data_IF_001260777657
#
_entry.id   IF_001260777657
#
_cell.length_a   1.000
_cell.length_b   1.000
_cell.length_c   1.000
_cell.angle_alpha   90.00
_cell.angle_beta   90.00
_cell.angle_gamma   90.00
#
_symmetry.space_group_name_H-M   'P 1'
#
loop_
_entity.id
_entity.type
_entity.pdbx_description
1 polymer ?
#
# COMPACT_ATOMS: atom_id res chain seq x y z
N UNK A 1 27.19 -23.90 -13.41
CA UNK A 1 25.92 -22.83 -13.33
C UNK A 1 26.28 -21.28 -13.99
N UNK A 2 25.50 -20.90 -14.20
CA UNK A 2 25.71 -19.07 -14.96
C UNK A 2 25.00 -18.14 -13.63
N UNK A 3 26.09 -17.35 -13.79
CA UNK A 3 26.43 -16.25 -12.70
C UNK A 3 25.77 -15.23 -13.73
N UNK A 4 24.69 -14.23 -13.66
CA UNK A 4 24.08 -12.89 -13.73
C UNK A 4 24.13 -11.83 -12.91
N UNK A 5 24.41 -10.65 -13.20
CA UNK A 5 23.92 -9.40 -12.61
C UNK A 5 22.70 -9.30 -12.47
N UNK A 6 22.54 -8.20 -10.93
CA UNK A 6 21.17 -8.07 -10.89
C UNK A 6 20.21 -7.45 -11.74
N UNK A 7 20.50 -6.59 -12.37
CA UNK A 7 20.00 -6.05 -13.96
C UNK A 7 19.34 -7.19 -14.49
N UNK A 8 20.34 -8.01 -14.85
CA UNK A 8 20.08 -9.33 -16.00
C UNK A 8 19.14 -10.34 -15.18
N UNK A 9 19.07 -10.61 -13.81
CA UNK A 9 18.59 -11.61 -13.34
C UNK A 9 17.36 -11.12 -12.39
N UNK A 10 16.74 -9.66 -12.50
CA UNK A 10 15.41 -8.81 -12.67
C UNK A 10 14.56 -9.02 -13.54
N UNK A 11 15.34 -8.78 -14.83
CA UNK A 11 14.50 -8.77 -16.72
C UNK A 11 14.66 -10.73 -16.55
N UNK A 12 15.00 -11.44 -16.19
CA UNK A 12 14.83 -12.77 -16.24
C UNK A 12 13.47 -13.22 -14.99
N UNK A 13 13.92 -12.86 -14.59
CA UNK A 13 13.01 -12.91 -13.31
C UNK A 13 11.54 -11.93 -13.47
N UNK A 14 11.65 -11.85 -14.47
CA UNK A 14 10.25 -10.53 -14.84
C UNK A 14 10.10 -9.49 -13.93
N UNK A 15 11.23 -9.16 -12.71
CA UNK A 15 10.47 -8.13 -11.69
C UNK A 15 11.56 -6.72 -11.30
N UNK A 16 11.63 -6.25 -10.56
CA UNK A 16 12.36 -5.31 -10.26
C UNK A 16 13.65 -5.86 -9.44
N UNK A 17 14.20 -4.48 -9.87
CA UNK A 17 16.03 -4.83 -9.24
C UNK A 17 15.52 -4.89 -7.49
N UNK A 18 14.80 -3.82 -7.29
CA UNK A 18 13.87 -3.55 -5.60
C UNK A 18 13.49 -4.93 -5.16
N UNK A 19 12.50 -5.79 -6.14
CA UNK A 19 12.19 -7.01 -5.86
C UNK A 19 13.10 -7.84 -5.49
N UNK A 20 14.09 -7.87 -6.28
CA UNK A 20 15.16 -8.96 -6.15
C UNK A 20 16.31 -8.99 -4.65
N UNK A 21 16.51 -7.21 -4.46
CA UNK A 21 16.83 -6.99 -3.69
C UNK A 21 15.92 -7.39 -2.20
N UNK A 22 14.41 -7.06 -2.20
CA UNK A 22 13.90 -7.45 -1.14
C UNK A 22 13.90 -9.46 -1.25
N UNK A 23 14.04 -9.71 -1.66
CA UNK A 23 13.84 -11.54 -2.03
C UNK A 23 15.02 -12.23 -0.97
N UNK A 24 16.20 -11.27 -1.40
CA UNK A 24 17.76 -11.64 -0.91
C UNK A 24 17.38 -11.28 0.44
N UNK A 25 17.03 -9.66 0.69
CA UNK A 25 16.91 -9.55 2.31
C UNK A 25 16.26 -10.41 3.27
N UNK A 26 14.82 -10.66 2.61
CA UNK A 26 14.29 -11.78 3.30
C UNK A 26 14.72 -13.62 3.09
N UNK A 27 16.26 -13.65 2.68
CA UNK A 27 16.55 -15.15 2.63
C UNK A 27 16.11 -15.45 1.39
N UNK A 28 15.23 -15.33 0.56
CA UNK A 28 14.54 -16.74 -0.35
C UNK A 28 15.28 -16.92 -1.68
N UNK A 29 16.17 -15.75 -1.78
CA UNK A 29 17.17 -15.93 -2.44
C UNK A 29 18.65 -15.58 -2.27
N UNK A 30 19.88 -16.26 -2.89
CA UNK A 30 21.36 -16.16 -2.32
C UNK A 30 21.47 -15.19 -3.50
N UNK A 31 22.41 -14.35 -3.38
CA UNK A 31 23.65 -13.93 -4.25
C UNK A 31 25.49 -13.83 -3.48
N UNK A 32 26.14 -13.88 -4.14
CA UNK A 32 27.61 -13.94 -4.49
C UNK A 32 28.19 -12.79 -4.55
N UNK A 33 28.74 -12.25 -4.02
CA UNK A 33 29.51 -11.24 -4.49
C UNK A 33 30.99 -10.76 -5.11
N UNK A 34 31.24 -10.26 -5.90
CA UNK A 34 32.68 -9.96 -6.76
C UNK A 34 33.83 -9.51 -5.76
N UNK A 35 34.78 -9.63 -6.27
CA UNK A 35 35.91 -8.88 -5.59
C UNK A 35 35.67 -7.68 -5.01
N UNK A 36 34.53 -6.68 -6.52
CA UNK A 36 34.20 -5.57 -6.36
C UNK A 36 33.28 -5.28 -5.83
N UNK A 37 32.38 -6.60 -4.53
CA UNK A 37 31.27 -6.32 -4.11
C UNK A 37 29.93 -5.75 -5.01
N UNK A 38 30.16 -6.17 -6.16
CA UNK A 38 28.37 -6.68 -6.73
C UNK A 38 28.05 -8.16 -6.99
N UNK A 39 26.92 -7.78 -6.70
CA UNK A 39 25.72 -9.01 -6.70
C UNK A 39 25.67 -9.89 -7.46
N UNK A 40 25.85 -10.71 -7.58
CA UNK A 40 25.75 -12.30 -8.89
C UNK A 40 24.56 -13.14 -8.25
N UNK A 41 23.88 -13.89 -9.04
CA UNK A 41 22.94 -14.58 -8.60
C UNK A 41 22.94 -16.05 -9.93
N UNK A 42 22.54 -16.74 -9.44
CA UNK A 42 22.49 -18.31 -10.52
C UNK A 42 21.25 -18.21 -11.29
N UNK A 43 21.16 -18.13 -12.41
CA UNK A 43 20.33 -17.98 -13.37
C UNK A 43 19.35 -19.35 -12.98
N UNK A 44 19.49 -19.99 -12.43
CA UNK A 44 18.93 -21.45 -12.26
C UNK A 44 18.20 -21.24 -11.25
N UNK A 45 18.48 -20.79 -10.03
CA UNK A 45 17.62 -20.57 -8.82
C UNK A 45 16.76 -19.37 -8.64
N UNK A 46 17.30 -18.19 -9.32
CA UNK A 46 16.18 -17.15 -10.32
C UNK A 46 15.10 -17.38 -11.03
N UNK A 47 15.25 -18.17 -12.04
CA UNK A 47 14.32 -18.95 -12.33
C UNK A 47 13.38 -19.91 -12.18
N UNK A 48 13.79 -20.70 -11.20
CA UNK A 48 13.23 -21.85 -10.39
C UNK A 48 11.99 -20.54 -8.99
N UNK A 49 12.60 -19.81 -8.68
CA UNK A 49 11.60 -18.93 -7.35
C UNK A 49 10.55 -18.16 -8.51
N UNK A 50 11.29 -17.30 -9.41
CA UNK A 50 10.37 -16.66 -10.22
C UNK A 50 8.70 -17.48 -10.56
N UNK A 51 9.38 -18.89 -10.96
CA UNK A 51 8.30 -19.82 -11.33
C UNK A 51 7.34 -20.35 -10.41
N UNK A 52 7.97 -20.52 -8.92
CA UNK A 52 7.18 -20.65 -8.04
C UNK A 52 6.60 -19.39 -7.22
N UNK A 53 7.03 -18.69 -7.60
CA UNK A 53 6.42 -16.67 -6.72
C UNK A 53 5.04 -16.78 -8.05
N UNK A 54 5.24 -17.07 -9.48
CA UNK A 54 4.01 -16.64 -10.37
C UNK A 54 2.85 -17.74 -10.18
N UNK A 55 3.45 -19.21 -9.88
CA UNK A 55 2.44 -20.28 -9.46
C UNK A 55 2.26 -20.29 -8.36
N UNK A 56 2.54 -19.31 -6.96
CA UNK A 56 1.86 -18.88 -5.73
C UNK A 56 0.45 -18.11 -6.62
N UNK A 57 -0.45 -18.69 -5.71
CA UNK A 57 -2.06 -18.39 -5.96
C UNK A 57 -1.63 -17.52 -5.50
N UNK A 58 -2.27 -16.27 -6.54
CA UNK A 58 -2.81 -14.47 -5.94
C UNK A 58 -3.93 -14.76 -5.23
N UNK A 59 -4.02 -13.42 -4.03
CA UNK A 59 -5.34 -13.37 -3.13
C UNK A 59 -5.55 -12.16 -3.67
N UNK A 60 -7.01 -12.32 -3.87
CA UNK A 60 -8.08 -10.71 -3.88
C UNK A 60 -7.75 -9.68 -2.55
N UNK A 61 -6.83 -8.43 -2.49
CA UNK A 61 -6.84 -7.91 -1.08
C UNK A 61 -7.93 -7.15 -0.84
N UNK A 62 -9.02 -7.39 0.22
CA UNK A 62 -10.04 -6.78 0.77
C UNK A 62 -9.35 -5.59 1.40
N UNK A 63 -9.75 -4.26 0.87
CA UNK A 63 -8.85 -2.61 2.19
C UNK A 63 -10.41 -2.01 2.11
N UNK A 64 -10.67 -2.44 3.87
CA UNK A 64 -11.26 -1.19 5.05
C UNK A 64 -10.68 -0.52 5.63
N UNK A 65 -11.47 0.64 5.29
CA UNK A 65 -11.09 1.45 6.55
C UNK A 65 -12.19 2.68 7.11
N UNK A 66 -11.84 2.57 8.85
CA UNK A 66 -12.67 3.83 8.90
C UNK A 66 -11.70 4.52 10.60
N UNK A 67 -12.78 6.05 10.45
CA UNK A 67 -11.26 7.23 10.87
C UNK A 67 -10.86 6.97 11.98
N UNK A 68 -11.80 6.27 12.72
CA UNK A 68 -12.38 6.49 14.43
C UNK A 68 -12.43 4.62 14.85
N UNK A 69 -12.05 4.33 16.64
CA UNK A 69 -12.59 3.38 16.65
C UNK A 69 -13.82 2.93 17.27
N UNK A 70 -14.81 4.51 17.25
CA UNK A 70 -16.04 4.22 17.89
C UNK A 70 -16.72 3.92 16.37
N UNK A 71 -16.27 3.70 14.92
CA UNK A 71 -16.84 3.22 14.18
C UNK A 71 -16.45 1.85 13.89
N UNK A 72 -16.13 0.97 14.92
CA UNK A 72 -15.82 -0.23 14.41
C UNK A 72 -16.64 -1.03 13.98
N UNK A 73 -17.81 -1.11 13.93
CA UNK A 73 -19.73 -1.76 13.49
C UNK A 73 -19.85 -1.12 11.94
N UNK A 74 -19.02 0.28 11.68
CA UNK A 74 -19.09 0.44 9.77
C UNK A 74 -18.04 -0.53 9.51
N UNK A 75 -17.06 -0.80 10.12
CA UNK A 75 -15.63 -1.19 9.48
C UNK A 75 -16.35 -2.73 9.13
N UNK A 76 -17.13 -3.36 10.54
CA UNK A 76 -17.46 -4.57 10.33
C UNK A 76 -18.25 -4.82 9.01
N UNK A 77 -19.81 -4.28 8.86
CA UNK A 77 -20.37 -3.76 8.00
C UNK A 77 -19.53 -4.11 6.64
N UNK A 78 -18.43 -3.10 6.56
CA UNK A 78 -17.74 -2.76 5.06
C UNK A 78 -16.85 -4.30 4.91
N UNK A 79 -16.64 -4.94 6.29
CA UNK A 79 -15.85 -6.39 5.75
C UNK A 79 -16.79 -7.57 5.18
N UNK A 80 -17.93 -7.25 6.07
CA UNK A 80 -19.09 -8.33 5.53
C UNK A 80 -19.40 -8.46 3.67
N UNK A 81 -20.00 -7.05 3.50
CA UNK A 81 -20.38 -6.40 2.25
C UNK A 81 -19.15 -7.15 1.57
N UNK A 82 -18.22 -6.78 1.68
CA UNK A 82 -16.58 -6.87 0.33
C UNK A 82 -16.52 -8.27 0.63
N UNK A 83 -16.84 -9.16 1.86
CA UNK A 83 -16.28 -10.98 1.49
C UNK A 83 -17.45 -11.00 1.20
N UNK A 84 -18.87 -11.01 0.90
CA UNK A 84 -19.80 -11.57 0.32
C UNK A 84 -19.63 -11.25 -0.86
N UNK A 85 -19.23 -9.95 -1.61
CA UNK A 85 -18.64 -9.79 -2.98
C UNK A 85 -17.57 -11.09 -3.62
N UNK A 86 -16.35 -10.94 -2.81
CA UNK A 86 -15.62 -11.86 -3.36
C UNK A 86 -16.30 -13.12 -3.20
N UNK A 87 -16.86 -13.64 -2.12
CA UNK A 87 -17.41 -14.90 -2.26
C UNK A 87 -18.32 -15.28 -3.57
N UNK A 88 -19.18 -14.33 -3.55
CA UNK A 88 -20.34 -14.45 -5.57
C UNK A 88 -19.28 -14.15 -6.71
N UNK A 89 -17.93 -13.82 -6.43
CA UNK A 89 -17.32 -14.24 -7.48
C UNK A 89 -15.74 -15.26 -7.46
N UNK A 90 -16.11 -16.28 -6.00
CA UNK A 90 -15.35 -17.46 -6.16
C UNK A 90 -14.17 -16.56 -6.11
N UNK A 91 -13.73 -16.05 -5.59
CA UNK A 91 -12.02 -14.74 -4.95
C UNK A 91 -11.68 -15.72 -3.79
N UNK A 92 -10.53 -16.19 -3.85
CA UNK A 92 -9.88 -15.80 -2.33
C UNK A 92 -9.35 -14.66 -2.20
N UNK A 93 -9.07 -14.51 -0.58
CA UNK A 93 -9.17 -12.71 -0.23
C UNK A 93 -8.69 -12.78 1.13
N UNK A 94 -8.00 -12.10 1.15
CA UNK A 94 -7.18 -11.55 2.51
C UNK A 94 -7.62 -10.28 2.62
N UNK A 95 -7.68 -10.00 3.86
CA UNK A 95 -8.31 -8.57 4.60
C UNK A 95 -7.46 -7.97 5.08
N UNK A 96 -7.40 -6.41 4.80
CA UNK A 96 -6.80 -5.60 5.30
C UNK A 96 -7.24 -4.24 5.67
N UNK A 97 -7.02 -3.83 6.80
CA UNK A 97 -7.59 -3.14 7.78
C UNK A 97 -7.31 -2.15 8.39
N UNK A 98 -7.74 -0.85 8.18
CA UNK A 98 -7.45 -0.01 9.14
C UNK A 98 -8.10 1.14 9.83
N UNK A 99 -7.86 1.28 10.63
CA UNK A 99 -8.42 2.70 12.20
C UNK A 99 -7.49 3.91 11.88
N UNK A 100 -8.16 4.58 11.09
CA UNK A 100 -7.37 5.98 10.79
C UNK A 100 -8.21 7.18 9.85
N UNK A 101 -7.67 8.44 9.50
CA UNK A 101 -7.72 9.13 8.93
C UNK A 101 -7.83 9.02 7.79
N UNK A 102 -8.66 9.42 6.14
CA UNK A 102 -7.89 9.03 4.87
C UNK A 102 -7.00 9.55 4.58
N UNK A 103 -6.29 10.96 5.28
CA UNK A 103 -5.15 11.60 5.09
C UNK A 103 -3.84 11.06 6.00
N UNK A 104 -4.14 10.13 6.83
CA UNK A 104 -2.69 9.42 7.16
C UNK A 104 -2.08 8.19 6.18
N UNK A 105 -1.18 9.15 5.75
CA UNK A 105 -0.55 8.13 4.45
C UNK A 105 0.33 6.88 5.40
N UNK A 106 0.50 7.01 6.28
CA UNK A 106 1.57 5.94 7.82
C UNK A 106 0.32 5.12 8.47
N UNK A 107 -0.91 4.81 7.75
CA UNK A 107 -1.48 3.54 8.11
C UNK A 107 -1.21 2.30 8.06
N UNK A 108 -1.25 1.25 8.99
CA UNK A 108 -0.46 0.20 8.73
C UNK A 108 -0.91 -0.78 7.65
N UNK A 109 -1.92 -1.05 7.49
CA UNK A 109 -2.63 -1.75 6.20
C UNK A 109 -2.45 -1.15 5.16
N UNK A 110 -2.46 -0.07 4.92
CA UNK A 110 -1.80 0.89 3.92
C UNK A 110 -0.78 0.73 3.61
N UNK A 111 -0.09 0.77 4.08
CA UNK A 111 1.80 0.05 3.84
C UNK A 111 1.36 -1.33 3.45
N UNK A 112 0.58 -2.01 4.42
CA UNK A 112 0.71 -3.67 3.91
C UNK A 112 0.37 -3.93 2.78
N UNK A 113 -0.58 -3.08 2.37
CA UNK A 113 -1.44 -3.30 1.12
C UNK A 113 -0.12 -3.26 -0.44
N UNK A 114 0.37 -1.69 0.54
CA UNK A 114 1.55 -1.55 -0.80
C UNK A 114 2.64 -2.66 -0.86
N UNK A 115 3.03 -3.22 0.31
CA UNK A 115 3.80 -4.07 0.14
C UNK A 115 3.30 -5.89 -0.59
N UNK A 116 2.08 -5.55 -0.12
CA UNK A 116 1.39 -6.95 -1.08
C UNK A 116 1.40 -6.99 -2.54
N UNK A 117 0.78 -5.79 -2.90
CA UNK A 117 1.06 -5.15 -4.70
C UNK A 117 2.50 -5.32 -5.21
N UNK A 118 3.40 -4.87 -4.16
CA UNK A 118 4.74 -4.74 -4.67
C UNK A 118 5.50 -5.89 -5.20
N UNK A 119 5.23 -7.24 -3.91
CA UNK A 119 5.55 -8.65 -3.97
C UNK A 119 5.10 -9.26 -4.65
N UNK A 120 3.94 -8.68 -5.74
CA UNK A 120 3.43 -9.62 -6.83
C UNK A 120 2.38 -10.52 -6.22
N UNK A 121 2.04 -10.44 -4.73
CA UNK A 121 1.44 -11.30 -3.76
C UNK A 121 -0.10 -11.53 -3.92
N UNK A 122 -0.96 -10.23 -4.66
CA UNK A 122 -2.32 -10.20 -5.17
C UNK A 122 -2.11 -9.86 -6.64
N UNK A 123 -4.00 -10.00 -6.98
CA UNK A 123 -4.14 -9.65 -8.06
C UNK A 123 -5.19 -9.04 -8.64
N UNK A 124 -5.59 -8.74 -7.27
CA UNK A 124 -6.50 -7.65 -7.09
C UNK A 124 -7.07 -7.10 -5.94
N UNK A 125 -6.89 -5.64 -5.83
CA UNK A 125 -7.65 -5.23 -4.44
C UNK A 125 -9.42 -4.34 -4.77
N UNK A 126 -10.01 -4.62 -3.55
CA UNK A 126 -11.47 -4.41 -3.42
C UNK A 126 -11.82 -3.37 -2.64
N UNK A 127 -12.20 -2.28 -2.88
CA UNK A 127 -12.77 -1.64 -2.00
C UNK A 127 -14.04 -1.08 -2.07
N UNK A 128 -14.58 -0.95 -1.18
CA UNK A 128 -16.29 -0.29 -0.86
C UNK A 128 -16.30 0.85 -1.67
N UNK A 129 -15.43 1.92 -1.36
CA UNK A 129 -15.39 3.77 -2.05
C UNK A 129 -14.46 3.90 -2.50
N UNK A 130 -13.59 4.40 -3.03
CA UNK A 130 -12.30 5.20 -3.51
C UNK A 130 -12.10 5.74 -1.92
N UNK A 131 -12.80 6.82 -1.24
CA UNK A 131 -12.11 7.36 -0.48
C UNK A 131 -11.57 6.54 1.05
N UNK A 132 -12.23 5.58 0.84
CA UNK A 132 -11.70 4.34 2.30
C UNK A 132 -10.11 4.00 1.46
N UNK A 133 -9.42 3.77 0.74
CA UNK A 133 -8.28 3.88 0.47
C UNK A 133 -7.16 5.45 0.87
N UNK A 134 -7.51 6.40 0.22
CA UNK A 134 -7.01 7.39 0.83
C UNK A 134 -8.07 8.82 0.71
N UNK A 135 -8.31 9.66 1.27
CA UNK A 135 -9.12 11.03 0.65
C UNK A 135 -8.47 11.38 -0.59
N UNK A 136 -7.21 11.72 -0.79
CA UNK A 136 -6.94 12.51 -1.44
C UNK A 136 -5.56 11.57 -2.03
N UNK A 137 -5.13 11.33 -3.61
CA UNK A 137 -4.33 10.83 -4.09
C UNK A 137 -4.45 9.52 -3.81
N UNK A 138 -5.46 8.16 -3.89
CA UNK A 138 -5.91 7.24 -4.21
C UNK A 138 -5.56 7.44 -5.94
N UNK A 139 -5.76 7.62 -6.92
CA UNK A 139 -4.74 7.79 -7.81
C UNK A 139 -3.56 6.99 -8.39
N UNK A 140 -2.69 7.59 -7.27
CA UNK A 140 -1.30 7.05 -7.66
C UNK A 140 -1.24 5.30 -6.96
N UNK A 141 -2.23 5.19 -6.06
CA UNK A 141 -1.55 3.72 -5.62
C UNK A 141 -2.48 2.69 -6.88
N UNK A 142 -3.68 3.27 -7.90
CA UNK A 142 -4.39 2.96 -8.70
C UNK A 142 -3.30 2.45 -9.99
N UNK A 143 -2.19 3.77 -10.09
CA UNK A 143 -1.49 3.91 -11.12
C UNK A 143 -0.43 2.60 -10.58
N UNK A 144 -0.08 2.36 -9.64
CA UNK A 144 1.00 1.77 -9.04
C UNK A 144 0.19 -0.03 -9.11
N UNK A 145 -0.96 -0.57 -8.67
CA UNK A 145 -1.24 -1.35 -9.15
C UNK A 145 -1.85 -1.85 -10.48
N UNK A 146 -2.06 -0.70 -11.23
CA UNK A 146 -2.10 -0.36 -12.92
C UNK A 146 -0.70 -1.27 -13.36
N UNK A 147 0.15 -0.83 -13.22
CA UNK A 147 1.68 -1.06 -13.39
C UNK A 147 2.29 -2.70 -12.92
N UNK A 148 1.84 -2.72 -11.88
CA UNK A 148 2.08 -4.52 -11.46
C UNK A 148 0.70 -5.24 -11.42
N UNK A 149 0.30 -4.98 -12.70
CA UNK A 149 -1.15 -5.74 -13.11
C UNK A 149 -1.95 -6.21 -12.14
N UNK A 150 -2.05 -5.47 -10.75
CA UNK A 150 -3.71 -5.78 -10.12
C UNK A 150 -4.49 -5.02 -10.21
N UNK A 151 -5.27 -6.11 -10.90
CA UNK A 151 -6.88 -5.39 -10.54
C UNK A 151 -7.42 -4.05 -9.68
N UNK A 152 -7.87 -2.83 -9.97
CA UNK A 152 -8.62 -2.32 -8.89
C UNK A 152 -10.20 -2.33 -9.11
N UNK A 153 -11.18 -2.47 -7.60
CA UNK A 153 -12.52 -2.75 -7.86
C UNK A 153 -12.96 -2.16 -6.75
N UNK A 154 -13.86 -1.55 -6.98
CA UNK A 154 -14.47 -0.24 -6.73
C UNK A 154 -16.11 -1.04 -6.63
N UNK A 155 -17.03 -0.77 -5.10
CA UNK A 155 -17.91 -1.28 -5.55
C UNK A 155 -18.91 -0.77 -6.13
N UNK A 156 -19.29 0.47 -5.22
CA UNK A 156 -19.45 2.22 -4.72
C UNK A 156 -18.95 2.60 -5.58
N UNK A 157 -19.25 3.53 -7.11
CA UNK A 157 -18.37 4.22 -7.45
C UNK A 157 -19.04 5.99 -7.02
N UNK A 158 -21.02 5.78 -6.38
CA UNK A 158 -20.97 7.06 -6.08
C UNK A 158 -20.86 7.48 -4.96
N UNK A 159 -20.12 8.19 -4.25
CA UNK A 159 -19.99 9.32 -2.91
C UNK A 159 -20.92 8.97 -2.56
N UNK A 160 -21.70 8.36 -1.56
CA UNK A 160 -22.72 8.86 -0.61
C UNK A 160 -22.10 9.72 0.03
N UNK A 161 -23.67 10.52 0.95
CA UNK A 161 -23.18 11.51 1.70
C UNK A 161 -23.03 11.00 2.64
N UNK A 162 -23.18 9.85 3.60
CA UNK A 162 -22.36 9.22 4.78
C UNK A 162 -20.97 9.44 4.91
N UNK A 163 -20.31 10.08 4.57
CA UNK A 163 -19.35 10.09 4.69
C UNK A 163 -18.34 11.76 5.05
N UNK A 164 -19.47 12.50 4.73
CA UNK A 164 -19.89 13.83 4.95
C UNK A 164 -18.76 14.42 6.33
N UNK A 165 -19.42 13.65 7.01
CA UNK A 165 -18.67 14.07 8.30
C UNK A 165 -17.21 13.72 8.61
N UNK A 166 -16.91 12.57 7.89
CA UNK A 166 -15.25 12.47 7.81
C UNK A 166 -14.45 13.46 7.35
N UNK A 167 -15.16 14.04 6.17
CA UNK A 167 -14.85 14.74 5.10
C UNK A 167 -14.41 16.26 6.08
N UNK A 168 -15.42 16.69 6.67
CA UNK A 168 -15.30 17.91 7.12
C UNK A 168 -14.70 17.54 8.50
N UNK A 169 -14.22 16.47 9.56
CA UNK A 169 -13.36 16.50 10.32
C UNK A 169 -11.91 16.59 9.72
N UNK A 170 -11.92 15.98 8.43
CA UNK A 170 -10.29 15.99 8.03
C UNK A 170 -10.06 17.52 7.53
N UNK A 171 -11.25 18.07 7.34
CA UNK A 171 -10.58 19.47 6.44
C UNK A 171 -9.92 20.53 7.79
N UNK A 172 -11.29 20.31 9.49
CA UNK A 172 -10.64 20.65 10.32
C UNK A 172 -9.44 20.42 10.75
N UNK A 173 -8.95 19.48 10.82
CA UNK A 173 -7.78 18.93 10.59
C UNK A 173 -6.66 19.30 10.14
N UNK A 174 -6.73 20.01 8.78
CA UNK A 174 -5.71 20.23 8.06
C UNK A 174 -6.00 21.96 8.54
N UNK A 175 -6.83 22.70 8.63
CA UNK A 175 -7.24 23.41 9.06
C UNK A 175 -6.73 23.92 10.12
N UNK A 176 -6.30 23.15 11.65
CA UNK A 176 -5.85 23.11 12.81
C UNK A 176 -4.22 23.02 12.78
N UNK A 177 -3.94 22.24 11.99
CA UNK A 177 -2.29 21.68 11.62
C UNK A 177 -1.72 23.10 10.92
N UNK A 178 -2.33 23.69 9.99
CA UNK A 178 -1.55 24.96 9.32
C UNK A 178 -1.90 26.21 9.91
N UNK A 179 -3.22 26.01 11.07
CA UNK A 179 -3.12 27.33 11.99
C UNK A 179 -1.95 27.05 12.79
N UNK A 180 -2.07 26.20 13.39
CA UNK A 180 -0.95 25.86 14.66
C UNK A 180 0.63 26.12 13.81
N UNK A 181 0.85 25.62 12.66
CA UNK A 181 2.47 26.40 11.97
C UNK A 181 2.39 27.57 11.80
N UNK A 182 1.18 29.02 11.58
CA UNK A 182 1.25 29.74 11.36
C UNK A 182 1.75 30.46 12.39
N UNK A 183 0.61 30.74 13.70
CA UNK A 183 0.74 30.81 14.86
C UNK A 183 1.69 31.05 15.97
N UNK A 184 2.19 29.72 15.47
CA UNK A 184 3.85 28.67 16.29
C UNK A 184 5.27 29.99 15.67
N UNK A 185 4.84 30.28 14.44
CA UNK A 185 6.15 31.07 13.56
C UNK A 185 5.87 32.23 14.39
N UNK A 186 4.93 32.92 14.52
CA UNK A 186 4.62 34.20 15.09
C UNK A 186 5.22 34.65 16.43
N UNK A 187 4.73 33.57 16.98
CA UNK A 187 4.87 33.46 18.54
C UNK A 187 6.53 33.32 18.94
N UNK A 188 7.39 33.06 18.26
CA UNK A 188 9.21 32.92 18.39
C UNK A 188 9.81 34.49 17.95
N UNK A 189 8.85 35.01 16.95
CA UNK A 189 9.35 35.76 16.75
C UNK A 189 9.34 36.97 17.41
N UNK A 190 7.99 37.37 18.15
CA UNK A 190 7.99 38.24 19.20
C UNK A 190 8.63 38.14 20.54
N UNK A 191 9.09 36.91 20.50
CA UNK A 191 10.44 36.38 21.67
C UNK A 191 11.42 36.59 21.80
N UNK A 192 12.21 37.43 20.31
CA UNK A 192 13.14 37.71 20.00
C UNK A 192 13.37 39.30 20.02
N UNK A 193 12.44 39.96 19.56
CA UNK A 193 12.02 41.45 19.83
C UNK A 193 11.72 42.35 21.14
N UNK A 194 11.91 41.85 22.58
CA UNK A 194 11.49 41.83 23.31
C UNK A 194 13.00 42.23 24.88
N UNK A 195 14.15 41.32 23.86
CA UNK A 195 15.22 41.03 24.40
C UNK A 195 16.56 42.04 23.67
N UNK A 196 16.12 43.49 23.95
CA UNK A 196 16.59 44.58 23.02
C UNK A 196 16.28 45.69 24.13
#
# INVERSE_FOLDING_TARGET
MVKITIGKAAKEAGVTVETLRSWEKAGKIKSERTKGNHRRYEIEEIESFANRDRKAEKVTAIYIRVSTPARKNDLEIQKQVLQLYCASKGWKYKIVEDIGSGLNYNKKGLLELIKLIESNQIERIVLNYKDRLLRFGSEIIFEICKYHGVETVIINEDEIKTYEEELVQDVLSIITVFSSKLYGSRSHKNKTVVAT
#
